data_IF_652726271344
#
_entry.id   IF_652726271344
#
_cell.length_a   1.000
_cell.length_b   1.000
_cell.length_c   1.000
_cell.angle_alpha   90.00
_cell.angle_beta   90.00
_cell.angle_gamma   90.00
#
_symmetry.space_group_name_H-M   'P 1'
#
loop_
_entity.id
_entity.type
_entity.pdbx_description
1 polymer ?
#
# COMPACT_ATOMS: atom_id res chain seq x y z
N UNK A 1 52.57 52.49 22.38
CA UNK A 1 51.57 51.51 21.08
C UNK A 1 50.69 51.94 20.29
N UNK A 2 49.82 52.97 21.18
CA UNK A 2 48.31 53.32 21.13
C UNK A 2 48.01 53.91 20.18
N UNK A 3 49.29 54.91 19.18
CA UNK A 3 48.58 55.53 18.22
C UNK A 3 48.56 54.57 16.74
N UNK A 4 48.93 53.62 16.79
CA UNK A 4 49.45 52.62 16.07
C UNK A 4 48.03 51.70 15.79
N UNK A 5 47.44 51.49 17.53
CA UNK A 5 46.39 50.45 17.54
C UNK A 5 45.71 51.14 17.09
N UNK A 6 45.39 52.67 17.42
CA UNK A 6 43.86 53.72 16.62
C UNK A 6 44.46 53.78 15.65
N UNK A 7 45.18 53.55 14.81
CA UNK A 7 44.97 54.00 13.29
C UNK A 7 44.80 52.23 12.75
N UNK A 8 44.97 51.86 12.99
CA UNK A 8 44.97 49.90 12.52
C UNK A 8 43.00 49.72 12.85
N UNK A 9 42.93 50.14 14.09
CA UNK A 9 41.26 49.66 14.48
C UNK A 9 40.21 49.90 13.25
N UNK A 10 40.05 50.78 12.27
CA UNK A 10 38.93 50.97 11.33
C UNK A 10 39.22 50.06 10.57
N UNK A 11 40.49 49.76 10.37
CA UNK A 11 40.31 48.98 8.91
C UNK A 11 40.06 47.05 9.40
N UNK A 12 40.58 46.54 10.46
CA UNK A 12 39.80 45.59 11.46
C UNK A 12 38.49 45.92 11.25
N UNK A 13 37.93 46.83 11.84
CA UNK A 13 36.20 47.16 11.80
C UNK A 13 35.60 46.82 10.85
N UNK A 14 36.07 47.56 9.41
CA UNK A 14 35.50 47.34 8.13
C UNK A 14 36.09 45.88 7.68
N UNK A 15 36.86 45.26 7.68
CA UNK A 15 37.41 43.85 7.66
C UNK A 15 36.53 43.01 8.68
N UNK A 16 36.11 43.28 9.65
CA UNK A 16 34.79 42.56 10.23
C UNK A 16 33.61 42.65 10.19
N UNK A 17 33.09 43.50 9.73
CA UNK A 17 31.73 43.79 8.54
C UNK A 17 31.86 43.67 7.25
N UNK A 18 32.59 43.63 6.52
CA UNK A 18 32.59 42.85 5.11
C UNK A 18 32.47 41.18 5.78
N UNK A 19 33.35 40.70 6.80
CA UNK A 19 33.26 39.34 7.30
C UNK A 19 32.06 38.84 7.48
N UNK A 20 31.45 39.63 8.33
CA UNK A 20 29.87 39.35 8.56
C UNK A 20 28.74 39.54 7.07
N UNK A 21 29.04 40.59 6.33
CA UNK A 21 27.90 40.30 5.35
C UNK A 21 28.54 38.97 4.68
N UNK A 22 29.87 38.48 4.58
CA UNK A 22 30.03 37.46 3.91
C UNK A 22 29.32 36.35 4.29
N UNK A 23 29.63 35.99 5.34
CA UNK A 23 28.94 35.12 6.09
C UNK A 23 27.35 34.58 6.64
N UNK A 24 26.73 35.63 6.66
CA UNK A 24 25.57 35.48 6.29
C UNK A 24 24.93 35.66 4.87
N UNK A 25 25.51 36.05 4.17
CA UNK A 25 25.70 35.66 2.81
C UNK A 25 26.04 33.61 2.23
N UNK A 26 27.08 33.47 2.39
CA UNK A 26 27.29 32.26 2.88
C UNK A 26 26.37 30.88 3.36
N UNK A 27 25.80 31.70 4.48
CA UNK A 27 25.12 31.14 5.47
C UNK A 27 23.06 30.82 4.52
N UNK A 28 22.88 32.09 3.55
CA UNK A 28 21.48 32.15 2.97
C UNK A 28 21.79 31.08 1.79
N UNK A 29 23.14 31.41 1.46
CA UNK A 29 23.77 30.24 0.42
C UNK A 29 23.59 28.50 0.73
N UNK A 30 23.53 28.30 2.02
CA UNK A 30 24.40 26.81 2.26
C UNK A 30 22.35 26.04 2.46
N UNK A 31 22.00 27.56 3.09
CA UNK A 31 20.42 26.98 3.63
C UNK A 31 19.53 26.72 2.38
N UNK A 32 19.55 27.55 1.38
CA UNK A 32 19.40 27.43 -0.30
C UNK A 32 19.90 25.82 -0.67
N UNK A 33 20.74 25.50 -0.57
CA UNK A 33 21.30 24.55 -0.97
C UNK A 33 20.97 23.37 -0.23
N UNK A 34 20.49 23.42 0.64
CA UNK A 34 20.00 22.12 1.90
C UNK A 34 18.58 22.04 1.62
N UNK A 35 18.08 22.95 1.14
CA UNK A 35 16.59 22.93 0.71
C UNK A 35 16.81 22.17 -0.55
N UNK A 36 17.56 22.72 -1.48
CA UNK A 36 16.95 22.20 -2.96
C UNK A 36 17.62 20.77 -2.83
N UNK A 37 18.53 20.38 -1.98
CA UNK A 37 18.78 18.84 -1.69
C UNK A 37 18.00 17.86 -1.07
N UNK A 38 17.35 18.80 -0.27
CA UNK A 38 16.19 17.77 0.59
C UNK A 38 15.06 17.25 -0.12
N UNK A 39 14.96 18.41 -1.84
CA UNK A 39 13.54 18.10 -2.52
C UNK A 39 13.92 17.40 -3.46
N UNK A 40 15.65 17.11 -3.82
CA UNK A 40 15.89 16.40 -4.76
C UNK A 40 15.84 14.48 -4.05
N UNK A 41 16.33 14.70 -2.90
CA UNK A 41 16.49 13.03 -2.12
C UNK A 41 14.90 12.98 -1.87
N UNK A 42 13.88 14.15 -2.05
CA UNK A 42 12.62 12.70 -1.73
C UNK A 42 11.85 13.04 -3.27
N UNK A 43 12.88 13.38 -4.24
CA UNK A 43 12.26 13.29 -5.41
C UNK A 43 12.44 11.82 -6.40
N UNK A 44 13.80 11.61 -5.73
CA UNK A 44 14.55 10.62 -5.88
C UNK A 44 14.00 9.38 -4.99
N UNK A 45 13.68 8.92 -3.70
CA UNK A 45 13.30 8.25 -3.13
C UNK A 45 11.33 7.80 -3.38
N UNK A 46 11.04 9.06 -4.35
CA UNK A 46 9.56 8.72 -4.76
C UNK A 46 9.41 7.85 -6.19
N UNK A 47 10.47 8.33 -7.01
CA UNK A 47 11.18 7.63 -7.91
C UNK A 47 11.05 6.34 -7.79
N UNK A 48 12.25 5.47 -7.21
CA UNK A 48 12.46 4.54 -6.43
C UNK A 48 11.43 3.29 -5.78
N UNK A 49 10.64 4.08 -5.18
CA UNK A 49 9.33 3.55 -4.65
C UNK A 49 8.30 3.06 -5.60
N UNK A 50 8.29 4.20 -6.54
CA UNK A 50 7.26 4.28 -7.41
C UNK A 50 7.57 2.81 -8.26
N UNK A 51 9.39 2.71 -8.72
CA UNK A 51 9.91 1.74 -9.26
C UNK A 51 9.90 0.35 -8.86
N UNK A 52 9.83 0.39 -7.39
CA UNK A 52 9.73 -1.16 -6.65
C UNK A 52 8.55 -1.32 -6.66
N UNK A 53 7.37 -0.14 -7.14
CA UNK A 53 5.82 -1.04 -7.26
C UNK A 53 5.53 -1.64 -8.92
N UNK A 54 6.42 -1.28 -9.42
CA UNK A 54 6.02 -1.79 -10.59
C UNK A 54 7.10 -3.06 -10.90
N UNK A 55 8.33 -3.19 -9.76
CA UNK A 55 8.57 -4.67 -9.70
C UNK A 55 7.94 -5.53 -8.90
N UNK A 56 7.00 -4.89 -7.67
CA UNK A 56 6.23 -5.93 -7.00
C UNK A 56 4.87 -5.68 -7.60
N UNK A 57 4.21 -5.14 -9.02
CA UNK A 57 3.76 -5.98 -9.92
C UNK A 57 3.85 -6.85 -11.00
N UNK A 58 4.78 -6.80 -11.43
CA UNK A 58 5.90 -7.76 -12.42
C UNK A 58 5.78 -9.32 -11.51
N UNK A 59 6.39 -9.01 -10.68
CA UNK A 59 6.37 -10.40 -9.45
C UNK A 59 4.91 -10.80 -8.86
N UNK A 60 4.25 -9.76 -8.95
CA UNK A 60 2.46 -10.51 -8.88
C UNK A 60 2.22 -11.19 -10.32
N UNK A 61 2.31 -10.22 -11.13
CA UNK A 61 2.09 -11.10 -12.51
C UNK A 61 3.03 -11.93 -13.11
N UNK A 62 4.07 -12.20 -13.04
CA UNK A 62 4.58 -13.13 -13.79
C UNK A 62 5.10 -14.29 -12.74
N UNK A 63 4.94 -14.29 -11.43
CA UNK A 63 5.28 -15.34 -10.58
C UNK A 63 4.22 -15.62 -9.83
N UNK A 64 3.36 -15.43 -8.95
CA UNK A 64 2.39 -14.97 -8.44
C UNK A 64 1.00 -15.64 -9.10
N UNK A 65 0.76 -15.57 -9.98
CA UNK A 65 -0.15 -15.72 -11.04
C UNK A 65 0.18 -17.23 -11.82
N UNK A 66 1.56 -17.48 -11.94
CA UNK A 66 1.88 -18.90 -12.55
C UNK A 66 1.99 -19.97 -11.55
N UNK A 67 2.13 -19.46 -9.77
CA UNK A 67 2.04 -20.14 -9.10
C UNK A 67 0.52 -20.47 -8.48
N UNK A 68 -0.38 -19.14 -8.41
CA UNK A 68 -1.75 -19.90 -8.06
C UNK A 68 -2.71 -20.40 -9.18
N UNK A 69 -2.11 -20.59 -10.29
CA UNK A 69 -2.51 -20.99 -11.40
C UNK A 69 -2.86 -22.39 -11.20
N UNK A 70 -1.47 -23.41 -10.78
CA UNK A 70 -1.28 -24.66 -10.10
C UNK A 70 -2.51 -25.05 -9.45
N UNK A 71 -2.51 -23.92 -8.31
CA UNK A 71 -3.37 -24.41 -7.27
C UNK A 71 -5.06 -24.46 -7.87
N UNK A 72 -5.14 -23.40 -8.52
CA UNK A 72 -6.31 -23.69 -9.05
C UNK A 72 -6.81 -25.02 -10.59
N UNK A 73 -6.07 -25.20 -11.16
CA UNK A 73 -5.64 -26.23 -11.60
C UNK A 73 -6.21 -27.91 -10.69
N UNK A 74 -5.38 -27.73 -9.70
CA UNK A 74 -5.51 -28.99 -8.61
C UNK A 74 -6.66 -28.64 -8.03
N UNK A 75 -7.33 -27.39 -7.76
CA UNK A 75 -8.78 -27.41 -7.31
C UNK A 75 -10.17 -27.46 -8.72
N UNK A 76 -9.48 -27.45 -9.85
CA UNK A 76 -10.79 -27.86 -10.62
C UNK A 76 -10.77 -29.26 -11.11
N UNK A 77 -9.48 -29.83 -11.04
CA UNK A 77 -9.48 -31.53 -11.21
C UNK A 77 -10.19 -32.27 -10.23
N UNK A 78 -9.93 -31.60 -8.66
CA UNK A 78 -10.30 -32.15 -7.66
C UNK A 78 -11.96 -31.97 -7.51
N UNK A 79 -12.52 -30.90 -8.41
CA UNK A 79 -14.17 -30.21 -7.83
C UNK A 79 -14.51 -29.23 -7.10
N UNK A 80 -13.23 -28.83 -6.39
CA UNK A 80 -13.23 -28.15 -5.20
C UNK A 80 -13.26 -26.74 -4.87
N UNK A 81 -14.42 -26.15 -4.51
CA UNK A 81 -15.30 -24.87 -5.34
C UNK A 81 -13.99 -23.98 -3.75
N UNK A 82 -13.95 -22.49 -4.39
CA UNK A 82 -13.51 -21.57 -3.75
C UNK A 82 -14.21 -20.97 -2.20
N UNK A 83 -13.52 -20.59 -1.57
CA UNK A 83 -14.54 -19.98 -0.08
C UNK A 83 -15.47 -19.10 -0.57
N UNK A 84 -16.54 -19.29 0.15
CA UNK A 84 -17.91 -18.20 -0.58
C UNK A 84 -18.62 -17.42 0.84
N UNK A 85 -17.93 -18.03 2.18
CA UNK A 85 -18.35 -16.90 3.52
C UNK A 85 -18.01 -15.99 3.43
N UNK A 86 -18.01 -15.14 4.97
CA UNK A 86 -17.76 -14.30 5.13
C UNK A 86 -16.20 -13.87 5.45
N UNK A 87 -15.78 -12.83 5.21
CA UNK A 87 -14.41 -12.42 5.36
C UNK A 87 -14.75 -11.37 7.21
N UNK A 88 -13.90 -12.16 8.23
CA UNK A 88 -13.79 -11.45 9.22
C UNK A 88 -12.69 -11.31 9.94
N UNK A 89 -11.99 -11.09 10.65
CA UNK A 89 -10.65 -10.82 11.47
C UNK A 89 -9.20 -11.57 11.04
N UNK A 90 -9.19 -12.73 10.29
CA UNK A 90 -8.06 -13.54 10.30
C UNK A 90 -7.98 -14.33 11.27
N UNK A 91 -8.45 -14.88 12.10
CA UNK A 91 -8.27 -15.86 12.89
C UNK A 91 -9.05 -17.28 12.94
N UNK A 92 -8.34 -18.25 13.25
CA UNK A 92 -9.26 -19.31 12.74
C UNK A 92 -10.82 -19.31 13.41
N UNK A 93 -10.73 -18.91 14.32
CA UNK A 93 -12.79 -18.53 14.87
C UNK A 93 -13.55 -17.67 14.20
N UNK A 94 -13.04 -16.83 13.11
CA UNK A 94 -13.76 -16.44 12.01
C UNK A 94 -14.15 -17.03 10.79
N UNK A 95 -13.79 -18.60 10.60
CA UNK A 95 -13.90 -19.33 9.40
C UNK A 95 -15.38 -19.85 9.86
N UNK A 96 -16.50 -19.69 9.60
CA UNK A 96 -17.64 -21.08 9.90
C UNK A 96 -17.46 -21.98 10.09
N UNK A 97 -17.91 -22.88 11.24
CA UNK A 97 -17.95 -24.06 11.38
C UNK A 97 -18.21 -25.58 10.76
N UNK A 98 -19.33 -24.70 9.66
CA UNK A 98 -19.90 -25.69 8.01
C UNK A 98 -19.41 -25.80 6.99
N UNK A 99 -18.01 -24.24 7.17
CA UNK A 99 -17.10 -24.37 5.94
C UNK A 99 -15.69 -24.87 6.42
N UNK A 100 -15.52 -25.34 7.81
CA UNK A 100 -14.00 -26.29 8.20
C UNK A 100 -13.89 -27.35 7.73
N UNK A 101 -14.91 -28.14 6.97
CA UNK A 101 -14.40 -29.56 6.19
C UNK A 101 -14.24 -28.91 4.75
N UNK A 102 -14.58 -27.85 4.24
CA UNK A 102 -14.46 -27.90 2.49
C UNK A 102 -12.85 -27.14 2.84
N UNK A 103 -12.41 -26.37 3.91
CA UNK A 103 -11.34 -25.67 4.25
C UNK A 103 -10.46 -27.03 4.42
N UNK A 104 -10.75 -28.07 5.32
CA UNK A 104 -9.69 -29.30 5.18
C UNK A 104 -9.24 -29.75 3.89
N UNK A 105 -10.14 -30.05 3.08
CA UNK A 105 -10.37 -30.61 1.69
C UNK A 105 -9.20 -29.16 0.32
N UNK A 106 -9.27 -28.12 0.78
CA UNK A 106 -8.84 -27.21 0.18
C UNK A 106 -7.10 -26.79 0.55
N UNK A 107 -6.94 -26.76 1.85
CA UNK A 107 -5.54 -27.13 2.90
C UNK A 107 -4.77 -28.49 2.36
N UNK A 108 -5.57 -29.65 1.77
CA UNK A 108 -4.69 -30.92 1.00
C UNK A 108 -4.28 -30.41 -0.11
N UNK A 109 -4.51 -29.43 -0.68
CA UNK A 109 -3.85 -28.91 -2.13
C UNK A 109 -2.28 -28.34 -1.65
N UNK A 110 -1.49 -28.56 -1.61
CA UNK A 110 -0.17 -27.91 -0.87
C UNK A 110 0.30 -26.73 -2.01
N UNK A 111 0.27 -26.74 -3.55
CA UNK A 111 0.25 -25.91 -3.67
C UNK A 111 -0.17 -24.56 -3.73
N UNK A 112 -1.20 -24.51 -3.40
CA UNK A 112 -1.37 -22.73 -1.88
C UNK A 112 -0.18 -22.45 -1.46
N UNK A 113 0.77 -23.66 -0.75
CA UNK A 113 1.60 -22.54 -0.07
C UNK A 113 2.99 -21.78 -0.87
N UNK A 114 3.11 -22.30 -1.39
CA UNK A 114 4.32 -21.75 -2.36
C UNK A 114 3.70 -20.26 -3.16
N UNK A 115 2.29 -20.05 -3.21
CA UNK A 115 1.96 -18.77 -3.55
C UNK A 115 1.87 -17.71 -2.55
N UNK A 116 0.75 -18.42 -1.45
CA UNK A 116 0.83 -17.50 -0.30
C UNK A 116 2.21 -16.88 -0.03
N UNK A 117 2.98 -17.68 -0.16
CA UNK A 117 4.27 -17.31 0.34
C UNK A 117 5.00 -16.10 -0.77
N UNK A 118 4.76 -16.10 -1.96
CA UNK A 118 5.38 -15.21 -3.33
C UNK A 118 4.35 -13.68 -2.77
N UNK A 119 3.11 -14.05 -2.80
CA UNK A 119 2.35 -13.10 -2.27
C UNK A 119 2.61 -12.15 -0.93
N UNK A 120 3.01 -12.59 -0.07
CA UNK A 120 3.57 -12.50 1.55
C UNK A 120 5.04 -11.81 0.95
N UNK A 121 6.02 -12.06 0.48
CA UNK A 121 6.92 -11.48 -0.07
C UNK A 121 6.79 -10.14 -0.97
N UNK A 122 5.87 -10.15 -2.14
CA UNK A 122 5.25 -9.09 -2.57
C UNK A 122 4.65 -7.96 -1.37
N UNK A 123 3.88 -8.43 -0.45
CA UNK A 123 3.10 -7.54 0.01
C UNK A 123 3.78 -7.02 1.06
N UNK A 124 5.08 -7.47 1.69
CA UNK A 124 6.36 -7.04 2.26
C UNK A 124 6.52 -6.25 2.02
N UNK A 125 6.88 -5.92 0.60
CA UNK A 125 7.79 -4.49 0.04
C UNK A 125 7.01 -3.54 0.68
N UNK A 126 5.57 -3.44 0.45
CA UNK A 126 4.40 -2.49 0.48
C UNK A 126 4.40 -2.13 1.34
N UNK A 127 3.71 -2.87 2.80
CA UNK A 127 3.72 -2.32 4.16
C UNK A 127 5.01 -1.78 4.66
N UNK A 128 6.44 -2.22 4.22
CA UNK A 128 7.43 -1.29 4.98
C UNK A 128 7.96 -0.22 4.09
N UNK A 129 7.26 0.32 3.19
CA UNK A 129 6.87 1.47 2.66
C UNK A 129 8.55 1.60 1.82
N UNK A 130 9.03 0.36 1.18
CA UNK A 130 9.92 0.17 0.17
C UNK A 130 9.75 0.52 -1.45
N UNK A 131 8.47 -0.05 -1.71
CA UNK A 131 7.54 0.03 -2.35
C UNK A 131 6.31 1.25 -2.60
N UNK A 132 5.59 1.62 -3.67
CA UNK A 132 4.87 2.66 -3.35
C UNK A 132 3.43 2.21 -3.20
N UNK A 133 3.23 2.44 -2.44
CA UNK A 133 1.94 1.56 -1.91
C UNK A 133 0.41 1.58 -2.88
N UNK A 134 0.37 3.20 -2.99
CA UNK A 134 -0.91 3.66 -3.87
C UNK A 134 -0.74 3.38 -5.56
N UNK A 135 0.64 3.50 -6.08
CA UNK A 135 1.24 2.92 -7.09
C UNK A 135 0.41 1.69 -7.81
N UNK A 136 1.08 0.88 -6.59
CA UNK A 136 0.73 -0.73 -6.24
C UNK A 136 -0.37 -1.19 -6.50
N UNK A 137 -1.83 -0.25 -5.37
CA UNK A 137 -2.68 -0.41 -5.34
C UNK A 137 -3.83 -0.12 -7.07
N UNK A 138 -3.47 0.58 -7.88
CA UNK A 138 -3.67 0.89 -8.93
C UNK A 138 -3.88 -0.22 -10.09
N UNK A 139 -2.36 -1.11 -10.08
CA UNK A 139 -2.13 -1.70 -11.08
C UNK A 139 -2.63 -3.12 -10.45
N UNK A 140 -2.68 -3.73 -9.11
CA UNK A 140 -3.42 -4.98 -8.82
C UNK A 140 -3.77 -4.99 -7.90
N UNK A 141 -4.63 -3.84 -7.18
CA UNK A 141 -5.03 -4.09 -5.89
C UNK A 141 -6.86 -4.71 -5.54
N UNK A 142 -7.04 -4.39 -6.89
CA UNK A 142 -8.53 -5.42 -7.06
C UNK A 142 -8.40 -6.99 -7.11
N UNK A 143 -6.69 -7.14 -8.35
CA UNK A 143 -7.17 -8.76 -7.85
C UNK A 143 -6.39 -9.38 -7.08
N UNK A 144 -5.00 -8.47 -6.21
CA UNK A 144 -5.30 -9.06 -4.48
C UNK A 144 -6.09 -9.11 -3.81
N UNK A 145 -7.35 -8.17 -3.50
CA UNK A 145 -7.95 -8.16 -2.77
C UNK A 145 -8.77 -9.65 -2.87
N UNK A 146 -9.58 -10.06 -4.29
CA UNK A 146 -10.28 -10.87 -5.04
C UNK A 146 -9.61 -12.42 -4.11
N UNK A 147 -8.30 -12.51 -4.26
CA UNK A 147 -7.12 -13.48 -4.03
C UNK A 147 -7.05 -13.57 -2.93
N UNK A 148 -7.27 -12.37 -1.88
CA UNK A 148 -7.10 -12.64 -0.24
C UNK A 148 -8.36 -13.12 0.10
N UNK A 149 -9.54 -12.80 -0.55
CA UNK A 149 -10.87 -13.46 -0.42
C UNK A 149 -11.22 -14.54 -0.44
N UNK A 150 -10.58 -15.20 -1.89
CA UNK A 150 -10.44 -16.54 -2.08
C UNK A 150 -9.96 -17.48 -1.24
N UNK A 151 -8.97 -17.23 -0.78
CA UNK A 151 -7.88 -17.90 -0.21
C UNK A 151 -7.74 -17.82 1.61
N UNK A 152 -9.03 -17.03 2.06
CA UNK A 152 -9.49 -16.55 3.56
C UNK A 152 -9.44 -17.94 4.31
N UNK A 153 -9.83 -18.80 4.11
CA UNK A 153 -10.40 -19.90 5.03
C UNK A 153 -8.69 -20.40 5.33
N UNK A 154 -7.81 -20.99 3.96
CA UNK A 154 -6.14 -20.65 4.42
C UNK A 154 -5.95 -19.93 5.32
N UNK A 155 -5.76 -18.71 4.99
CA UNK A 155 -4.85 -17.87 5.89
C UNK A 155 -5.37 -17.56 6.94
N UNK A 156 -6.66 -17.89 7.60
CA UNK A 156 -7.21 -17.60 8.88
C UNK A 156 -6.93 -18.94 9.86
N UNK A 157 -6.76 -20.37 9.02
CA UNK A 157 -6.90 -21.53 9.50
C UNK A 157 -5.28 -21.65 9.95
N UNK A 158 -4.40 -21.37 9.51
CA UNK A 158 -2.81 -21.28 9.53
C UNK A 158 -2.67 -20.43 10.91
N UNK A 159 -3.32 -19.11 10.87
CA UNK A 159 -3.42 -17.98 11.98
C UNK A 159 -3.73 -18.11 13.14
N UNK A 160 -3.02 -19.03 13.94
CA UNK A 160 -3.36 -19.31 15.32
C UNK A 160 -2.54 -18.88 16.08
N UNK A 161 -3.26 -17.44 16.51
CA UNK A 161 -2.99 -17.02 17.84
C UNK A 161 -1.91 -16.08 18.23
N UNK A 162 -0.72 -16.58 17.13
CA UNK A 162 0.67 -16.33 17.58
C UNK A 162 0.73 -14.62 17.31
N UNK A 163 1.73 -13.89 18.49
CA UNK A 163 1.75 -12.25 18.60
C UNK A 163 2.41 -12.08 16.34
N UNK A 164 3.28 -12.77 15.77
CA UNK A 164 3.76 -12.94 14.87
C UNK A 164 3.07 -13.33 13.87
N UNK A 165 2.05 -13.46 13.53
CA UNK A 165 0.90 -14.29 12.56
C UNK A 165 1.45 -14.65 11.27
N UNK A 166 1.62 -15.74 10.42
CA UNK A 166 1.69 -15.87 8.92
C UNK A 166 0.85 -15.27 8.57
N UNK A 167 1.69 -14.60 7.62
CA UNK A 167 1.35 -13.89 6.47
C UNK A 167 0.66 -12.46 6.57
N UNK A 168 1.50 -11.99 7.84
CA UNK A 168 0.58 -10.57 8.37
C UNK A 168 0.97 -9.31 7.29
N UNK A 169 1.96 -9.07 6.37
CA UNK A 169 1.56 -8.84 5.73
C UNK A 169 0.34 -8.56 4.42
N UNK A 170 0.34 -9.49 4.13
CA UNK A 170 -1.23 -10.15 3.42
C UNK A 170 -2.03 -9.23 3.53
N UNK A 171 -2.18 -9.56 5.19
CA UNK A 171 -3.16 -9.53 6.21
C UNK A 171 -3.73 -7.61 6.10
N UNK A 172 -2.63 -6.81 6.41
CA UNK A 172 -2.11 -5.90 7.09
C UNK A 172 -2.59 -4.98 5.45
N UNK A 173 -2.05 -5.43 4.35
CA UNK A 173 -2.52 -5.08 3.16
C UNK A 173 -3.91 -5.20 2.51
N UNK A 174 -4.10 -5.76 2.50
CA UNK A 174 -5.64 -6.49 2.60
C UNK A 174 -6.61 -5.39 3.47
N UNK A 175 -6.59 -5.34 4.78
CA UNK A 175 -7.19 -4.64 5.38
C UNK A 175 -7.07 -2.93 5.23
N UNK A 176 -5.98 -2.36 4.95
CA UNK A 176 -5.77 -1.27 4.10
C UNK A 176 -5.98 -1.24 2.33
N UNK A 177 -6.14 -2.26 1.72
CA UNK A 177 -6.75 -2.26 0.10
C UNK A 177 -8.13 -2.35 -0.11
N UNK A 178 -8.77 -3.08 0.86
CA UNK A 178 -10.27 -3.35 0.90
C UNK A 178 -10.96 -2.64 0.88
N UNK A 179 -11.22 -1.34 2.08
CA UNK A 179 -11.84 -0.31 2.23
C UNK A 179 -11.82 0.68 1.33
N UNK A 180 -10.54 0.74 0.82
CA UNK A 180 -10.56 1.59 -0.88
C UNK A 180 -11.01 1.39 -1.84
N UNK A 181 -11.18 0.15 -1.93
CA UNK A 181 -11.92 -0.57 -2.88
C UNK A 181 -13.77 -0.72 -3.03
N UNK A 182 -14.30 -0.87 -1.74
CA UNK A 182 -15.37 -0.58 -1.41
C UNK A 182 -15.89 0.60 -1.48
N UNK A 183 -15.06 1.48 -1.17
CA UNK A 183 -15.34 3.42 -0.91
C UNK A 183 -15.54 3.69 -3.08
N UNK A 184 -14.77 3.24 -3.56
CA UNK A 184 -14.84 3.19 -4.97
C UNK A 184 -16.00 2.59 -5.51
N UNK A 185 -16.71 1.60 -4.99
CA UNK A 185 -17.52 0.78 -5.45
C UNK A 185 -19.05 0.84 -5.09
N UNK A 186 -18.76 1.77 -3.92
CA UNK A 186 -20.01 2.77 -3.04
C UNK A 186 -20.09 4.05 -3.75
N UNK A 187 -18.94 4.73 -3.77
CA UNK A 187 -19.15 6.20 -5.06
C UNK A 187 -19.91 5.58 -6.66
N UNK A 188 -18.98 4.55 -6.96
CA UNK A 188 -20.19 4.46 -8.44
C UNK A 188 -21.23 3.90 -8.62
N UNK A 189 -21.83 3.25 -7.17
CA UNK A 189 -23.16 2.78 -7.10
C UNK A 189 -24.09 4.23 -6.79
N UNK A 190 -23.44 5.05 -5.98
CA UNK A 190 -23.98 6.44 -5.14
C UNK A 190 -24.32 7.28 -6.74
N UNK A 191 -23.25 7.23 -7.57
CA UNK A 191 -23.51 7.73 -8.56
C UNK A 191 -24.43 7.62 -9.86
N UNK A 192 -24.96 5.76 -9.96
CA UNK A 192 -25.60 5.48 -10.74
C UNK A 192 -27.05 5.53 -10.29
N UNK A 193 -26.85 5.82 -8.72
CA UNK A 193 -28.68 6.22 -8.27
C UNK A 193 -28.83 7.77 -8.47
N UNK A 194 -27.90 8.25 -8.05
CA UNK A 194 -28.13 9.69 -8.27
C UNK A 194 -28.50 10.37 -9.41
N UNK A 195 -27.88 9.86 -10.85
CA UNK A 195 -28.16 9.63 -12.25
C UNK A 195 -29.69 9.04 -12.08
N UNK A 196 -30.16 8.13 -11.51
CA UNK A 196 -31.63 7.26 -11.47
C UNK A 196 -32.67 8.41 -11.38
N UNK A 197 -32.30 8.88 -9.97
CA UNK A 197 -33.11 9.69 -9.22
C UNK A 197 -33.82 10.85 -10.42
N UNK A 198 -32.61 11.70 -10.61
CA UNK A 198 -32.79 12.72 -11.92
C UNK A 198 -33.50 12.18 -12.77
N UNK A 199 -33.37 10.92 -13.22
CA UNK A 199 -34.25 10.94 -14.37
C UNK A 199 -35.75 10.10 -14.64
N UNK A 200 -36.48 10.47 -13.04
CA UNK A 200 -37.35 10.06 -12.86
C UNK A 200 -38.40 11.44 -12.69
N UNK A 201 -39.66 11.34 -13.46
CA UNK A 201 -40.20 12.63 -13.82
C UNK A 201 -41.12 13.01 -12.25
N UNK A 202 -40.71 14.22 -11.88
CA UNK A 202 -41.63 14.78 -10.66
C UNK A 202 -42.66 15.50 -10.37
N UNK A 203 -43.73 14.31 -11.28
CA UNK A 203 -45.43 15.04 -11.24
C UNK A 203 -45.99 14.97 -10.25
N UNK A 204 -45.95 15.46 -9.49
CA UNK A 204 -46.84 15.86 -8.43
C UNK A 204 -48.51 16.29 -8.64
N UNK A 205 -49.22 15.57 -7.83
CA UNK A 205 -50.48 15.14 -8.44
C UNK A 205 -51.36 16.41 -7.23
N UNK A 206 -51.61 17.47 -7.77
CA UNK A 206 -52.33 18.84 -7.36
C UNK A 206 -53.73 18.04 -6.33
N UNK A 207 -54.29 18.90 -5.21
CA UNK A 207 -55.32 18.42 -4.52
C UNK A 207 -56.32 18.51 -5.26
N UNK A 208 -57.57 17.98 -5.09
CA UNK A 208 -58.83 18.03 -5.18
C UNK A 208 -59.49 19.45 -4.71
#
# INVERSE_FOLDING_TARGET
MDALVAQIRPYLEVLSFASTIALTIGLAFAYKQLALLKADILSRSRRAAAEHAIEAADLYFCEYVSLIAKHSDAKREKNIRSYAGPIGDFSFNSVPKELLSECATRFAILEWLPALNRLESISARLTTGVADEEVAFRIFGRTFCSTVEDNYDLIATVRHGNSNGYWENIVELYKTWRPRLTKGELNVARQQLDAKLSSLPSNSIPPL
#
